data_IF_175649850683
#
_entry.id   IF_175649850683
#
_cell.length_a   1.000
_cell.length_b   1.000
_cell.length_c   1.000
_cell.angle_alpha   90.00
_cell.angle_beta   90.00
_cell.angle_gamma   90.00
#
_symmetry.space_group_name_H-M   'P 1'
#
loop_
_entity.id
_entity.type
_entity.pdbx_description
1 polymer ?
#
# COMPACT_ATOMS: atom_id res chain seq x y z
N UNK A 1 -20.04 65.21 4.11
CA UNK A 1 -19.35 64.60 3.72
C UNK A 1 -18.38 63.61 4.72
N UNK A 2 -18.51 62.37 4.93
CA UNK A 2 -18.27 61.76 4.18
C UNK A 2 -19.03 60.36 3.90
N UNK A 3 -19.40 59.48 2.91
CA UNK A 3 -20.38 58.37 2.55
C UNK A 3 -18.81 57.37 3.56
N UNK A 4 -19.39 56.55 4.03
CA UNK A 4 -19.05 55.20 5.13
C UNK A 4 -18.96 54.06 3.94
N UNK A 5 -18.05 54.19 3.03
CA UNK A 5 -17.95 53.07 1.66
C UNK A 5 -18.21 51.93 2.79
N UNK A 6 -19.24 51.12 2.63
CA UNK A 6 -19.48 50.41 3.14
C UNK A 6 -19.24 49.24 2.34
N UNK A 7 -17.73 49.09 2.62
CA UNK A 7 -17.05 47.82 1.62
C UNK A 7 -17.87 46.32 1.65
N UNK A 8 -18.59 46.29 0.75
CA UNK A 8 -19.29 45.32 0.33
C UNK A 8 -17.87 43.76 -0.15
N UNK A 9 -17.80 43.14 0.17
CA UNK A 9 -16.79 42.10 0.55
C UNK A 9 -17.36 41.25 -0.78
N UNK A 10 -17.03 41.10 -1.76
CA UNK A 10 -17.59 40.24 -3.10
C UNK A 10 -17.85 39.15 -2.45
N UNK A 11 -18.78 38.55 -3.32
CA UNK A 11 -19.68 37.22 -2.45
C UNK A 11 -18.30 36.49 -3.18
N UNK A 12 -17.17 36.80 -4.02
CA UNK A 12 -15.87 35.83 -4.27
C UNK A 12 -15.13 36.08 -3.62
N UNK A 13 -14.69 36.87 -2.26
CA UNK A 13 -14.00 36.61 -1.92
C UNK A 13 -14.33 36.32 -0.72
N UNK A 14 -16.01 36.25 -0.13
CA UNK A 14 -16.16 35.79 0.87
C UNK A 14 -16.80 34.17 0.44
N UNK A 15 -16.68 33.60 -0.84
CA UNK A 15 -16.64 32.10 -0.94
C UNK A 15 -15.29 31.64 -0.98
N UNK A 16 -14.18 32.57 -1.55
CA UNK A 16 -12.46 32.10 -1.39
C UNK A 16 -12.16 31.97 0.19
N UNK A 17 -12.69 32.77 0.73
CA UNK A 17 -12.54 32.73 2.42
C UNK A 17 -12.98 31.56 2.90
N UNK A 18 -14.42 31.31 2.80
CA UNK A 18 -14.76 29.90 3.27
C UNK A 18 -14.45 28.94 2.54
N UNK A 19 -13.57 28.78 1.20
CA UNK A 19 -13.02 27.41 0.65
C UNK A 19 -11.69 27.54 1.19
N UNK A 20 -11.28 28.86 1.65
CA UNK A 20 -9.59 28.11 2.60
C UNK A 20 -9.95 28.05 3.42
N UNK A 21 -10.56 28.43 4.58
CA UNK A 21 -11.39 27.91 5.86
C UNK A 21 -11.62 26.32 5.75
N UNK A 22 -12.24 25.47 4.61
CA UNK A 22 -12.65 24.36 4.59
C UNK A 22 -11.47 23.79 4.45
N UNK A 23 -10.81 24.22 3.39
CA UNK A 23 -9.54 23.62 2.75
C UNK A 23 -8.71 23.64 3.98
N UNK A 24 -8.41 24.63 5.13
CA UNK A 24 -7.58 24.79 6.12
C UNK A 24 -7.73 23.71 7.31
N UNK A 25 -9.55 23.61 7.65
CA UNK A 25 -9.97 22.80 8.26
C UNK A 25 -9.73 21.20 8.06
N UNK A 26 -9.75 21.08 6.50
CA UNK A 26 -10.02 19.74 5.58
C UNK A 26 -8.74 19.12 5.75
N UNK A 27 -8.15 19.83 5.07
CA UNK A 27 -6.52 19.18 4.26
C UNK A 27 -5.89 18.56 5.26
N UNK A 28 -5.42 19.06 6.47
CA UNK A 28 -5.26 18.35 7.50
C UNK A 28 -5.67 16.59 7.64
N UNK A 29 -6.64 16.71 7.72
CA UNK A 29 -7.63 15.43 8.02
C UNK A 29 -7.30 14.41 6.94
N UNK A 30 -7.48 14.91 5.70
CA UNK A 30 -7.18 14.04 4.05
C UNK A 30 -5.59 13.96 3.95
N UNK A 31 -4.71 15.11 4.85
CA UNK A 31 -3.17 14.45 4.32
C UNK A 31 -2.85 13.20 5.23
N UNK A 32 -3.86 12.64 5.82
CA UNK A 32 -3.07 11.32 7.06
C UNK A 32 -4.01 10.47 6.86
N UNK A 33 -3.36 8.95 6.83
CA UNK A 33 -4.38 8.06 7.56
C UNK A 33 -4.73 7.66 8.48
N UNK A 34 -6.14 7.41 9.40
CA UNK A 34 -5.97 6.93 10.48
C UNK A 34 -5.34 5.89 11.06
N UNK A 35 -4.90 5.93 12.44
CA UNK A 35 -3.93 4.97 13.01
C UNK A 35 -4.50 3.99 13.25
N UNK A 36 -4.23 2.56 12.22
CA UNK A 36 -4.10 1.25 12.92
C UNK A 36 -4.41 0.92 14.15
N UNK A 37 -4.96 0.73 14.81
CA UNK A 37 -4.88 0.38 16.79
C UNK A 37 -5.06 -1.12 16.41
N UNK A 38 -4.81 -2.13 15.97
CA UNK A 38 -4.88 -3.42 15.86
C UNK A 38 -3.37 -3.63 15.38
N UNK A 39 -2.55 -2.86 14.64
CA UNK A 39 -0.81 -3.08 14.55
C UNK A 39 -0.16 -2.20 15.19
N UNK A 40 -0.50 -1.38 16.30
CA UNK A 40 -0.08 -1.28 17.21
C UNK A 40 0.28 -2.49 18.36
N UNK A 41 -0.09 -3.46 18.52
CA UNK A 41 -0.47 -4.12 19.67
C UNK A 41 0.01 -5.22 19.19
N UNK A 42 0.71 -5.46 18.06
CA UNK A 42 1.12 -6.34 17.40
C UNK A 42 2.56 -6.90 17.22
N UNK A 43 3.33 -7.45 17.01
CA UNK A 43 4.77 -6.85 16.70
C UNK A 43 5.35 -6.87 15.50
N UNK A 44 4.61 -8.27 15.19
CA UNK A 44 4.35 -9.12 13.88
C UNK A 44 3.08 -9.31 12.79
N UNK A 45 3.11 -9.24 11.24
CA UNK A 45 1.66 -10.01 11.17
C UNK A 45 2.28 -10.82 9.52
N UNK A 46 1.27 -11.27 9.26
CA UNK A 46 2.07 -12.09 8.08
C UNK A 46 0.37 -11.71 6.81
N UNK A 47 1.04 -11.61 5.57
CA UNK A 47 0.03 -11.37 4.70
C UNK A 47 -0.18 -12.63 3.91
N UNK A 48 -1.00 -13.57 3.72
CA UNK A 48 -1.13 -14.58 2.43
C UNK A 48 -1.89 -14.69 1.44
N UNK A 49 -2.01 -15.07 0.65
CA UNK A 49 -4.01 -15.51 0.17
C UNK A 49 -4.75 -16.02 0.41
N UNK A 50 -5.65 -15.53 0.10
CA UNK A 50 -7.33 -16.72 1.43
C UNK A 50 -7.54 -17.66 0.39
N UNK A 51 -7.81 -17.63 -0.97
CA UNK A 51 -8.44 -18.64 -1.48
C UNK A 51 -8.06 -18.48 -3.26
N UNK A 52 -6.79 -19.83 -3.27
CA UNK A 52 -6.08 -19.58 -4.45
C UNK A 52 -6.93 -19.80 -5.74
N UNK A 53 -8.24 -20.45 -5.81
CA UNK A 53 -9.54 -20.57 -6.46
C UNK A 53 -10.47 -18.71 -7.12
N UNK A 54 -9.94 -18.09 -6.40
CA UNK A 54 -9.80 -16.28 -6.51
C UNK A 54 -9.08 -16.42 -7.73
N UNK A 55 -7.40 -16.81 -7.51
CA UNK A 55 -6.76 -16.48 -8.20
C UNK A 55 -6.93 -17.11 -9.58
N UNK A 56 -7.05 -18.55 -9.48
CA UNK A 56 -6.99 -18.99 -10.96
C UNK A 56 -8.38 -18.99 -11.77
N UNK A 57 -9.15 -18.45 -10.94
CA UNK A 57 -10.73 -17.78 -11.83
C UNK A 57 -10.79 -16.27 -13.01
N UNK A 58 -9.55 -15.83 -12.02
CA UNK A 58 -9.02 -14.41 -12.46
C UNK A 58 -8.07 -14.75 -13.83
N UNK A 59 -7.45 -15.20 -13.74
CA UNK A 59 -6.22 -16.03 -14.70
C UNK A 59 -7.25 -16.93 -15.76
N UNK A 60 -8.15 -17.51 -15.61
CA UNK A 60 -8.46 -18.41 -16.34
C UNK A 60 -9.33 -17.45 -17.29
N UNK A 61 -10.26 -16.20 -16.48
CA UNK A 61 -11.34 -15.67 -17.17
C UNK A 61 -10.58 -14.30 -18.46
N UNK A 62 -8.96 -14.34 -17.45
CA UNK A 62 -8.13 -13.47 -18.64
C UNK A 62 -8.01 -14.30 -19.71
N UNK A 63 -7.10 -15.56 -19.83
CA UNK A 63 -6.86 -16.29 -20.75
C UNK A 63 -8.01 -16.56 -22.10
N UNK A 64 -8.76 -17.28 -21.45
CA UNK A 64 -10.06 -17.47 -22.23
C UNK A 64 -10.89 -16.75 -22.44
N UNK A 65 -10.72 -15.34 -22.06
CA UNK A 65 -11.98 -13.97 -22.36
C UNK A 65 -11.20 -13.40 -23.04
N UNK A 66 -9.77 -13.03 -22.61
CA UNK A 66 -9.42 -11.48 -22.70
C UNK A 66 -9.61 -10.80 -22.19
N UNK A 67 -10.67 -10.91 -20.76
CA UNK A 67 -11.39 -10.15 -19.74
C UNK A 67 -10.07 -9.75 -18.88
N UNK A 68 -9.61 -8.58 -18.71
CA UNK A 68 -9.02 -7.95 -17.63
C UNK A 68 -9.80 -7.83 -16.60
N UNK A 69 -11.21 -8.21 -16.30
CA UNK A 69 -11.85 -7.84 -15.10
C UNK A 69 -12.38 -8.98 -14.80
N UNK A 70 -12.29 -9.12 -13.18
CA UNK A 70 -12.16 -10.44 -12.45
C UNK A 70 -13.33 -9.97 -11.11
N UNK A 71 -13.67 -11.05 -10.74
CA UNK A 71 -13.89 -10.39 -8.70
C UNK A 71 -12.69 -10.65 -8.16
N UNK A 72 -12.79 -9.78 -6.90
CA UNK A 72 -11.69 -9.56 -6.18
C UNK A 72 -10.80 -10.37 -5.77
N UNK A 73 -9.40 -10.71 -5.76
CA UNK A 73 -8.63 -11.54 -4.86
C UNK A 73 -8.48 -11.45 -3.39
N UNK A 74 -8.69 -11.99 -2.82
CA UNK A 74 -8.85 -11.94 -1.23
C UNK A 74 -7.12 -12.48 -0.67
N UNK A 75 -6.23 -11.53 -0.03
CA UNK A 75 -5.36 -11.53 0.94
C UNK A 75 -5.58 -11.59 2.21
N UNK A 76 -5.12 -12.21 2.95
CA UNK A 76 -5.67 -12.23 4.50
C UNK A 76 -4.41 -11.65 5.64
N UNK A 77 -4.80 -10.49 6.05
CA UNK A 77 -4.01 -10.20 7.12
C UNK A 77 -3.82 -10.93 8.48
N UNK A 78 -3.05 -11.94 8.57
CA UNK A 78 -2.86 -12.74 10.05
C UNK A 78 -1.67 -12.68 11.20
N UNK A 79 -2.05 -12.80 12.39
CA UNK A 79 -1.10 -12.50 13.69
C UNK A 79 -0.15 -13.83 13.77
N UNK A 80 0.58 -13.55 14.60
CA UNK A 80 1.44 -14.82 14.90
C UNK A 80 0.84 -15.80 15.14
N UNK A 81 -0.53 -16.08 16.14
CA UNK A 81 -1.93 -17.11 16.41
C UNK A 81 -2.19 -17.56 15.21
N UNK A 82 -2.30 -16.93 14.09
CA UNK A 82 -2.83 -17.40 12.65
C UNK A 82 -4.57 -16.38 12.39
N UNK A 83 -5.00 -15.77 13.57
CA UNK A 83 -6.18 -14.86 13.71
C UNK A 83 -5.95 -14.17 12.52
N UNK A 84 -7.34 -13.90 11.53
CA UNK A 84 -7.42 -12.94 10.79
C UNK A 84 -7.53 -11.53 11.37
N UNK A 85 -6.38 -10.48 10.64
CA UNK A 85 -6.54 -9.30 11.98
C UNK A 85 -7.38 -8.17 10.86
N UNK A 86 -6.86 -8.21 9.81
CA UNK A 86 -7.72 -7.56 8.67
C UNK A 86 -7.50 -8.28 7.05
N UNK A 87 -8.26 -7.39 5.91
CA UNK A 87 -8.16 -8.53 4.99
C UNK A 87 -8.29 -6.54 3.60
N UNK A 88 -7.57 -7.77 2.92
CA UNK A 88 -7.01 -6.53 1.18
C UNK A 88 -7.49 -7.46 0.33
N UNK A 89 -8.65 -6.78 -0.43
CA UNK A 89 -9.24 -7.39 -1.74
C UNK A 89 -8.32 -6.79 -2.87
N UNK A 90 -7.89 -7.60 -3.80
CA UNK A 90 -7.19 -6.83 -4.86
C UNK A 90 -8.64 -6.79 -6.01
N UNK A 91 -8.79 -5.81 -6.21
CA UNK A 91 -9.42 -5.07 -7.94
C UNK A 91 -8.42 -5.37 -8.34
N UNK A 92 -9.44 -4.91 -10.09
CA UNK A 92 -8.78 -5.19 -11.50
C UNK A 92 -8.15 -3.41 -11.09
N UNK A 93 -8.45 -2.75 -10.42
CA UNK A 93 -8.25 -0.89 -10.32
C UNK A 93 -7.51 -0.62 -9.45
N UNK A 94 -7.53 -1.33 -8.41
CA UNK A 94 -7.31 -0.74 -6.79
C UNK A 94 -7.01 -2.08 -5.91
N UNK A 95 -6.36 -1.61 -5.14
CA UNK A 95 -6.54 -2.72 -3.84
C UNK A 95 -6.99 -2.40 -2.54
N UNK A 96 -8.32 -2.71 -2.20
CA UNK A 96 -8.92 -2.19 -0.95
C UNK A 96 -8.18 -2.98 0.24
N UNK A 97 -7.26 -2.14 1.58
CA UNK A 97 -7.32 -2.93 2.82
C UNK A 97 -8.32 -2.25 3.79
N UNK A 98 -8.43 -3.71 4.69
CA UNK A 98 -9.75 -2.45 5.33
C UNK A 98 -9.44 -3.62 6.80
N UNK A 99 -10.67 -3.20 7.98
CA UNK A 99 -10.63 -3.95 8.99
C UNK A 99 -11.92 -4.04 9.12
N UNK A 100 -12.62 -5.64 9.21
CA UNK A 100 -14.25 -5.45 9.49
C UNK A 100 -14.75 -4.94 8.15
N UNK A 101 -15.62 -3.93 8.43
CA UNK A 101 -15.71 -3.49 7.78
C UNK A 101 -15.36 -1.76 7.03
N UNK A 102 -14.71 -1.65 7.82
CA UNK A 102 -13.95 -0.32 7.55
C UNK A 102 -12.88 -0.53 6.71
N UNK A 103 -13.10 0.53 5.65
CA UNK A 103 -11.76 0.97 4.61
C UNK A 103 -10.69 1.47 5.18
N UNK A 104 -9.69 1.40 5.16
CA UNK A 104 -8.60 1.51 6.01
C UNK A 104 -7.88 2.75 4.86
N UNK A 105 -7.19 2.14 3.76
CA UNK A 105 -6.60 3.16 2.18
C UNK A 105 -7.09 2.10 1.16
N UNK A 106 -6.72 2.78 0.46
CA UNK A 106 -6.44 2.50 -1.28
C UNK A 106 -5.34 2.44 -1.31
N UNK A 107 -4.66 1.41 -2.34
CA UNK A 107 -3.33 1.12 -2.81
C UNK A 107 -3.47 1.07 -4.26
N UNK A 108 -2.39 1.46 -5.30
CA UNK A 108 -3.05 1.78 -6.85
C UNK A 108 -0.92 0.80 -7.20
N UNK A 109 -1.17 0.04 -7.37
CA UNK A 109 0.03 -0.55 -8.03
C UNK A 109 0.35 0.15 -8.96
N UNK A 110 1.80 0.67 -9.31
CA UNK A 110 2.08 2.01 -10.71
C UNK A 110 3.23 1.05 -11.26
N UNK A 111 3.23 0.74 -12.29
CA UNK A 111 4.01 -0.11 -13.80
C UNK A 111 4.20 0.26 -15.10
N UNK A 112 3.93 1.84 -14.74
CA UNK A 112 4.52 2.49 -15.72
C UNK A 112 6.18 2.68 -16.42
N UNK A 113 6.56 1.85 -17.79
CA UNK A 113 7.78 2.17 -17.52
C UNK A 113 8.44 3.62 -17.37
N UNK A 114 7.41 4.39 -17.67
CA UNK A 114 7.88 6.20 -17.88
C UNK A 114 8.21 6.35 -16.25
N UNK A 115 7.61 6.12 -15.20
CA UNK A 115 7.81 6.57 -13.49
C UNK A 115 8.90 5.34 -13.03
N UNK A 116 9.19 6.19 -12.18
CA UNK A 116 10.26 5.64 -10.75
C UNK A 116 8.76 5.03 -9.82
N UNK A 117 8.31 5.60 -9.72
CA UNK A 117 6.59 4.88 -9.05
C UNK A 117 6.15 3.62 -9.14
N UNK A 118 6.09 2.90 -7.61
CA UNK A 118 5.74 1.70 -7.75
C UNK A 118 4.17 1.33 -7.27
N UNK A 119 4.30 2.34 -6.10
CA UNK A 119 2.92 2.33 -5.38
C UNK A 119 2.35 3.64 -5.24
N UNK A 120 1.17 3.80 -4.79
CA UNK A 120 0.18 4.72 -4.16
C UNK A 120 -0.18 4.14 -2.94
N UNK A 121 -0.58 4.98 -1.85
CA UNK A 121 -1.71 4.90 -0.80
C UNK A 121 -2.48 6.16 -1.05
N UNK A 122 -3.61 5.76 -1.38
CA UNK A 122 -4.84 6.70 -1.12
C UNK A 122 -5.77 6.98 0.31
N UNK A 123 -6.18 8.21 0.54
CA UNK A 123 -6.93 8.11 2.08
C UNK A 123 -8.27 7.57 1.08
N UNK A 124 -8.92 6.52 2.57
CA UNK A 124 -10.08 6.29 1.70
C UNK A 124 -10.97 6.66 1.56
N UNK A 125 -11.42 8.12 1.81
CA UNK A 125 -12.79 8.84 1.76
C UNK A 125 -12.85 10.12 0.69
N UNK A 126 -11.24 10.46 0.82
CA UNK A 126 -11.10 11.48 -0.78
C UNK A 126 -10.64 10.77 -2.14
N UNK A 127 -9.93 9.82 -1.95
CA UNK A 127 -9.25 9.04 -2.82
C UNK A 127 -8.01 9.72 -2.94
N UNK A 128 -7.39 10.60 -2.21
CA UNK A 128 -6.31 11.54 -2.53
C UNK A 128 -5.03 10.99 -2.23
N UNK A 129 -3.89 10.92 -2.73
CA UNK A 129 -2.81 10.31 -2.57
C UNK A 129 -2.20 10.58 -1.46
N UNK A 130 -1.82 10.19 -0.24
CA UNK A 130 -0.89 10.51 0.65
C UNK A 130 0.31 9.87 0.99
N UNK A 131 0.84 8.75 0.37
CA UNK A 131 1.78 8.45 0.39
C UNK A 131 2.42 7.65 -1.34
N UNK A 132 3.37 8.00 -1.56
CA UNK A 132 3.81 7.74 -2.70
C UNK A 132 5.29 6.82 -2.71
N UNK A 133 5.64 5.80 -3.50
CA UNK A 133 6.82 4.56 -3.26
C UNK A 133 7.31 4.86 -4.72
N UNK A 134 8.58 5.14 -4.52
CA UNK A 134 9.39 5.36 -5.88
C UNK A 134 10.71 4.39 -5.50
N UNK A 135 10.94 3.91 -6.91
CA UNK A 135 12.41 3.50 -6.52
C UNK A 135 13.59 3.99 -7.21
N UNK A 136 14.26 4.28 -6.74
CA UNK A 136 15.43 4.84 -7.24
C UNK A 136 16.88 4.18 -6.84
N UNK A 137 17.63 3.64 -8.06
CA UNK A 137 18.55 2.60 -7.88
C UNK A 137 18.72 1.63 -6.39
N UNK A 138 17.83 0.76 -6.56
CA UNK A 138 17.19 -0.57 -5.64
C UNK A 138 17.11 0.16 -4.43
N UNK A 139 16.97 1.22 -4.13
CA UNK A 139 16.28 2.15 -3.10
C UNK A 139 14.72 2.65 -3.09
N UNK A 140 13.82 2.35 -2.38
CA UNK A 140 12.37 3.18 -2.29
C UNK A 140 12.16 4.17 -1.28
N UNK A 141 12.42 4.90 -2.19
CA UNK A 141 11.82 6.50 -1.49
C UNK A 141 10.36 6.59 -0.79
N UNK A 142 9.88 6.83 0.37
CA UNK A 142 8.64 7.06 0.80
C UNK A 142 8.52 8.51 0.80
N UNK A 143 7.32 8.99 -0.31
CA UNK A 143 7.21 10.28 -0.33
C UNK A 143 6.13 10.46 0.24
N UNK A 144 5.78 11.68 0.98
CA UNK A 144 4.41 12.30 1.37
C UNK A 144 4.13 13.64 1.45
N UNK A 145 3.47 14.56 1.18
CA UNK A 145 3.30 15.37 1.32
C UNK A 145 3.26 16.81 2.47
N UNK A 146 3.67 15.87 3.98
CA UNK A 146 4.31 16.22 4.50
C UNK A 146 5.32 16.18 5.18
N UNK A 147 6.09 17.17 6.28
CA UNK A 147 7.89 16.66 6.55
C UNK A 147 7.87 15.62 7.41
N UNK A 148 6.88 14.61 7.98
CA UNK A 148 7.12 13.41 9.32
C UNK A 148 7.83 12.26 8.82
N UNK A 149 7.82 12.18 7.49
CA UNK A 149 8.26 10.67 7.36
C UNK A 149 9.34 11.08 6.59
N UNK A 150 9.92 12.50 6.85
CA UNK A 150 11.20 12.74 6.05
C UNK A 150 12.73 11.60 6.44
N UNK A 151 13.00 11.25 5.24
CA UNK A 151 14.08 10.25 5.27
C UNK A 151 13.74 8.52 5.01
N UNK A 152 12.18 8.50 5.62
CA UNK A 152 11.73 6.97 5.57
C UNK A 152 11.49 6.27 3.97
N UNK A 153 12.60 5.07 4.22
CA UNK A 153 12.83 4.87 2.86
C UNK A 153 12.92 3.11 3.07
N UNK A 154 12.62 2.43 1.77
CA UNK A 154 12.94 0.95 2.32
C UNK A 154 14.24 0.51 0.93
N UNK A 155 15.16 -0.32 2.10
CA UNK A 155 16.01 -0.72 0.92
C UNK A 155 15.95 -2.63 0.92
N UNK A 156 16.31 -2.78 0.08
CA UNK A 156 16.25 -3.90 -0.84
C UNK A 156 17.52 -4.98 -0.06
N UNK A 157 17.60 -5.90 0.34
CA UNK A 157 18.54 -6.74 0.28
C UNK A 157 18.62 -7.75 -0.34
N UNK A 158 19.46 -8.65 -0.32
CA UNK A 158 19.87 -10.10 -0.76
C UNK A 158 20.88 -10.56 -0.17
N UNK A 159 20.44 -12.30 0.36
CA UNK A 159 20.99 -13.00 0.76
C UNK A 159 21.50 -14.27 0.43
N UNK A 160 22.95 -14.22 0.53
CA UNK A 160 23.12 -16.09 -0.68
C UNK A 160 22.16 -17.36 0.09
N UNK A 161 21.83 -17.14 1.31
CA UNK A 161 20.69 -17.98 1.71
C UNK A 161 19.24 -17.61 1.52
N UNK A 162 18.92 -16.76 1.32
CA UNK A 162 17.88 -16.27 0.28
C UNK A 162 17.73 -16.72 -0.92
N UNK A 163 18.60 -16.68 -1.99
CA UNK A 163 19.08 -17.43 -2.96
C UNK A 163 18.47 -19.07 -2.97
N UNK A 164 19.59 -19.76 -1.57
CA UNK A 164 18.99 -21.03 -1.92
C UNK A 164 17.32 -21.40 -1.82
N UNK A 165 16.55 -20.58 -0.91
CA UNK A 165 15.44 -20.26 -0.50
C UNK A 165 14.13 -20.81 -2.00
N UNK A 166 15.14 -19.69 -2.65
CA UNK A 166 14.30 -19.56 -3.97
C UNK A 166 14.87 -20.75 -5.28
N UNK A 167 15.69 -21.20 -5.08
CA UNK A 167 16.16 -22.14 -6.29
C UNK A 167 15.38 -23.63 -5.38
N UNK A 168 15.09 -23.62 -4.35
CA UNK A 168 14.70 -25.06 -3.42
C UNK A 168 12.83 -24.82 -3.80
N UNK A 169 12.29 -23.54 -4.21
CA UNK A 169 11.12 -23.56 -4.00
C UNK A 169 10.63 -23.07 -3.15
N UNK A 170 11.21 -23.13 -1.76
CA UNK A 170 10.62 -22.46 -0.60
C UNK A 170 10.15 -21.01 -0.11
N UNK A 171 10.31 -20.28 -1.20
CA UNK A 171 10.30 -18.99 -1.08
C UNK A 171 10.09 -18.36 -2.78
N UNK A 172 8.82 -17.48 -2.62
CA UNK A 172 8.61 -17.08 -4.09
C UNK A 172 9.68 -15.66 -4.26
N UNK A 173 10.63 -15.36 -3.52
CA UNK A 173 11.45 -13.98 -3.78
C UNK A 173 12.96 -14.21 -3.12
N UNK A 174 13.99 -13.91 -3.10
CA UNK A 174 15.45 -13.61 -3.22
C UNK A 174 15.70 -12.80 -1.99
N UNK A 175 14.43 -11.61 -2.47
CA UNK A 175 14.85 -10.11 -1.99
C UNK A 175 13.86 -10.40 -0.17
N UNK A 176 14.81 -9.57 0.56
CA UNK A 176 13.92 -8.87 1.93
C UNK A 176 14.27 -7.62 1.61
N UNK A 177 13.13 -6.83 2.54
CA UNK A 177 12.83 -5.42 2.35
C UNK A 177 12.85 -4.46 3.99
N UNK A 178 14.16 -4.06 4.17
CA UNK A 178 13.80 -3.27 5.39
C UNK A 178 13.40 -1.86 5.50
N UNK A 179 13.07 -1.47 5.94
CA UNK A 179 11.97 0.26 5.88
C UNK A 179 12.98 0.53 7.51
N UNK A 180 13.01 1.67 6.73
CA UNK A 180 14.21 2.50 7.89
C UNK A 180 14.10 3.78 8.35
N UNK A 181 14.25 4.22 9.83
CA UNK A 181 14.12 6.17 9.27
C UNK A 181 15.15 6.13 10.03
N UNK A 182 15.94 7.43 9.59
CA UNK A 182 16.82 7.88 10.15
C UNK A 182 18.12 6.95 10.67
N UNK A 183 18.10 6.15 9.59
CA UNK A 183 19.28 4.74 9.12
C UNK A 183 18.57 4.21 10.37
N UNK A 184 17.93 4.04 10.95
CA UNK A 184 17.42 2.61 11.73
C UNK A 184 16.53 1.72 11.20
N UNK A 185 16.80 0.38 11.29
CA UNK A 185 15.82 -0.65 10.88
C UNK A 185 14.23 -0.30 11.21
N UNK A 186 13.07 -0.15 10.99
CA UNK A 186 12.15 0.38 11.99
C UNK A 186 11.17 -0.73 11.54
N UNK A 187 11.35 -1.61 10.28
CA UNK A 187 10.26 -2.48 10.00
C UNK A 187 11.42 -3.77 8.68
N UNK A 188 10.84 -4.84 8.84
CA UNK A 188 11.71 -5.95 7.86
C UNK A 188 10.06 -6.66 7.35
N UNK A 189 9.88 -6.43 6.22
CA UNK A 189 9.18 -7.37 5.15
C UNK A 189 10.14 -8.66 4.27
N UNK A 190 9.63 -9.71 4.44
CA UNK A 190 10.26 -11.01 3.73
C UNK A 190 9.34 -12.05 3.46
N UNK A 191 9.46 -12.59 2.50
CA UNK A 191 8.97 -14.02 2.16
C UNK A 191 9.14 -14.83 3.43
N UNK A 192 7.92 -15.78 3.77
CA UNK A 192 7.81 -16.69 4.29
C UNK A 192 8.70 -17.51 4.02
N UNK A 193 9.79 -18.30 4.54
CA UNK A 193 10.59 -19.40 4.18
C UNK A 193 10.24 -20.30 5.09
N UNK A 194 9.31 -21.08 3.99
CA UNK A 194 8.87 -22.61 4.50
C UNK A 194 7.76 -23.47 3.53
N UNK A 195 7.94 -24.34 3.17
CA UNK A 195 6.99 -24.92 2.17
C UNK A 195 6.16 -25.06 2.19
N UNK A 196 5.51 -25.45 3.61
CA UNK A 196 3.94 -25.15 3.38
C UNK A 196 3.17 -24.04 3.54
N UNK A 197 3.90 -22.96 3.30
CA UNK A 197 3.66 -21.24 2.98
C UNK A 197 4.58 -20.31 1.96
N UNK A 198 4.47 -21.61 0.93
CA UNK A 198 5.44 -20.59 -0.17
C UNK A 198 4.99 -19.25 -0.66
N UNK A 199 3.69 -19.10 -0.68
CA UNK A 199 3.08 -17.27 -0.70
C UNK A 199 2.36 -16.58 0.48
N UNK A 200 3.18 -16.57 1.06
CA UNK A 200 3.00 -15.66 2.38
C UNK A 200 4.26 -14.32 2.62
N UNK A 201 4.02 -13.49 2.74
CA UNK A 201 5.50 -12.49 3.40
C UNK A 201 4.81 -12.39 4.95
N UNK A 202 5.88 -12.34 5.41
CA UNK A 202 6.43 -11.92 7.08
C UNK A 202 6.20 -10.82 6.99
N UNK A 203 6.05 -9.92 8.13
CA UNK A 203 6.36 -8.29 8.27
C UNK A 203 6.91 -8.34 9.59
N UNK A 204 7.84 -8.17 10.23
CA UNK A 204 7.94 -7.85 11.65
C UNK A 204 8.60 -6.43 11.62
N UNK A 205 7.89 -5.68 12.94
CA UNK A 205 8.58 -3.83 12.95
C UNK A 205 9.48 -4.14 14.53
N UNK A 206 10.02 -3.22 14.47
CA UNK A 206 10.62 -2.49 16.17
C UNK A 206 9.55 -2.10 16.91
N UNK A 207 9.24 -2.27 17.95
CA UNK A 207 8.74 -1.76 19.19
C UNK A 207 7.80 -0.51 19.23
N UNK A 208 9.09 0.65 18.77
CA UNK A 208 9.20 1.84 18.54
C UNK A 208 8.54 2.33 17.17
N UNK A 209 8.45 1.59 16.30
CA UNK A 209 8.10 1.38 14.73
C UNK A 209 6.71 2.24 14.89
N UNK A 210 6.63 4.01 14.44
CA UNK A 210 5.36 4.38 14.17
C UNK A 210 3.91 3.99 13.29
N UNK A 211 2.99 3.86 13.79
CA UNK A 211 2.11 3.65 13.30
C UNK A 211 1.82 3.66 11.67
N UNK A 212 2.37 4.95 11.36
CA UNK A 212 2.10 5.44 10.30
C UNK A 212 3.45 4.38 9.21
N UNK A 213 4.26 3.90 9.86
CA UNK A 213 5.36 3.03 9.61
C UNK A 213 4.73 1.60 9.64
N UNK A 214 4.55 1.16 10.37
CA UNK A 214 3.22 0.45 10.08
C UNK A 214 1.88 -0.12 9.39
N UNK A 215 1.93 0.70 8.83
CA UNK A 215 0.69 0.85 7.79
C UNK A 215 2.02 0.88 6.65
N UNK A 216 2.63 1.73 6.48
CA UNK A 216 3.51 1.78 4.67
C UNK A 216 4.11 0.02 4.94
N UNK A 217 4.43 -0.34 6.23
CA UNK A 217 5.38 -1.47 5.97
C UNK A 217 4.35 -2.69 5.49
N UNK A 218 2.95 -2.54 5.72
CA UNK A 218 2.20 -3.63 5.29
C UNK A 218 1.84 -3.24 4.14
N UNK A 219 1.41 -2.09 3.60
CA UNK A 219 0.56 -1.98 2.44
C UNK A 219 2.24 -2.42 1.14
N UNK A 220 3.14 -2.39 1.76
CA UNK A 220 4.20 -2.74 0.91
C UNK A 220 4.50 -4.16 0.62
N UNK A 221 4.16 -4.46 1.63
CA UNK A 221 4.28 -6.14 1.46
C UNK A 221 3.04 -6.46 1.29
N UNK A 222 2.20 -5.79 0.80
CA UNK A 222 0.73 -6.21 0.21
C UNK A 222 1.08 -6.07 -1.24
N UNK A 223 1.72 -5.04 -1.82
CA UNK A 223 2.22 -4.70 -3.16
C UNK A 223 2.81 -5.63 -3.52
N UNK A 224 3.89 -6.48 -3.01
CA UNK A 224 4.95 -7.07 -3.09
C UNK A 224 4.57 -8.59 -3.43
N UNK A 225 3.00 -9.06 -2.45
CA UNK A 225 2.43 -10.08 -2.81
C UNK A 225 2.08 -10.34 -4.10
N UNK A 226 1.16 -9.16 -4.05
CA UNK A 226 0.42 -9.09 -5.81
C UNK A 226 2.09 -9.02 -6.83
N UNK A 227 2.97 -8.13 -6.53
CA UNK A 227 3.93 -7.99 -7.85
C UNK A 227 4.89 -9.07 -8.06
N UNK A 228 5.33 -9.86 -6.68
CA UNK A 228 6.39 -10.42 -6.96
C UNK A 228 5.86 -12.05 -6.94
N UNK A 229 4.86 -12.31 -5.63
CA UNK A 229 4.35 -13.59 -5.28
C UNK A 229 3.56 -13.72 -6.52
N UNK A 230 2.58 -13.32 -6.83
CA UNK A 230 1.51 -13.37 -7.94
C UNK A 230 1.98 -12.34 -9.49
N UNK A 231 2.85 -12.83 -9.89
CA UNK A 231 3.23 -12.16 -11.09
C UNK A 231 1.89 -11.96 -12.55
N UNK A 232 1.58 -12.96 -12.32
CA UNK A 232 0.13 -13.17 -13.06
C UNK A 232 -0.98 -12.41 -13.00
N UNK A 233 -1.77 -11.91 -11.60
CA UNK A 233 -2.47 -11.77 -11.26
C UNK A 233 -2.15 -9.37 -11.61
N UNK A 234 -0.78 -9.52 -11.19
CA UNK A 234 -0.04 -8.07 -11.39
C UNK A 234 -0.41 -7.69 -12.80
N UNK A 235 0.23 -8.72 -13.79
CA UNK A 235 -0.07 -8.43 -15.52
C UNK A 235 -1.57 -8.00 -15.41
N UNK A 236 -2.59 -8.71 -14.89
CA UNK A 236 -3.54 -8.66 -15.68
C UNK A 236 -4.49 -7.30 -14.76
N UNK A 237 -3.95 -6.58 -13.70
CA UNK A 237 -4.00 -5.00 -13.03
C UNK A 237 -3.21 -4.62 -13.83
N UNK A 238 -2.34 -5.13 -14.35
CA UNK A 238 -1.81 -3.51 -15.25
C UNK A 238 -2.47 -3.67 -16.70
N UNK A 239 -2.95 -4.80 -17.22
CA UNK A 239 -3.72 -4.90 -18.76
C UNK A 239 -4.99 -4.16 -18.27
N UNK A 240 -5.44 -4.19 -17.37
CA UNK A 240 -7.15 -3.71 -16.90
C UNK A 240 -7.00 -2.44 -17.14
N UNK A 241 -5.77 -1.63 -16.10
CA UNK A 241 -5.76 0.23 -16.16
C UNK A 241 -5.27 0.63 -17.75
N UNK A 242 -4.39 -0.28 -18.35
CA UNK A 242 -3.83 0.55 -19.60
C UNK A 242 -4.89 -0.12 -20.76
N UNK A 243 -6.14 -0.82 -20.43
CA UNK A 243 -7.24 -0.81 -20.90
C UNK A 243 -8.50 0.44 -21.35
N UNK A 244 -7.81 1.04 -20.17
CA UNK A 244 -8.83 2.21 -19.20
C UNK A 244 -8.51 3.63 -19.28
N UNK A 245 -7.65 3.56 -19.29
CA UNK A 245 -6.64 4.87 -19.48
C UNK A 245 -6.71 5.62 -21.32
#
# INVERSE_FOLDING_TARGET
MTNTGRRTSSVTAQISRQARRFSTAIAPTLTKIEAVHILQKLDEVRVKMNDVAQLQGAIEHYVLRNSAQFDPVELDIINKEGYRIMQASVYPDEIILQEGSKKICEITLIDTEDTSSMLKIKHPVSGMTVYELRELGGTILIQTNTDELKGARVMTQTSGLSSLFLNCGCAFSKETWSVLTQDKIMANVRPNRSFWSENEIKIQWDPNCENELRLISLVFGIGQMVRVAFPQLFHIVKEFRQRNQ
#
